data_IF_928232471450
#
_entry.id   IF_928232471450
#
_cell.length_a   1.000
_cell.length_b   1.000
_cell.length_c   1.000
_cell.angle_alpha   90.00
_cell.angle_beta   90.00
_cell.angle_gamma   90.00
#
_symmetry.space_group_name_H-M   'P 1'
#
loop_
_entity.id
_entity.type
_entity.pdbx_description
1 polymer ?
#
# COMPACT_ATOMS: atom_id res chain seq x y z
N UNK A 1 4.92 8.86 -10.67
CA UNK A 1 4.79 7.59 -9.96
C UNK A 1 5.38 6.69 -10.59
N UNK A 2 7.24 6.65 -10.00
CA UNK A 2 7.22 5.39 -11.09
C UNK A 2 7.36 4.00 -10.61
N UNK A 3 6.78 3.60 -9.44
CA UNK A 3 6.54 2.50 -8.86
C UNK A 3 5.06 1.63 -9.40
N UNK A 4 4.16 2.66 -9.62
CA UNK A 4 3.19 2.04 -9.95
C UNK A 4 3.27 1.20 -11.09
N UNK A 5 4.12 1.77 -12.03
CA UNK A 5 4.02 0.84 -13.60
C UNK A 5 4.73 -0.28 -13.08
N UNK A 6 5.88 -0.02 -12.21
CA UNK A 6 6.66 -1.60 -12.01
C UNK A 6 5.87 -2.80 -11.50
N UNK A 7 5.22 -2.08 -10.51
CA UNK A 7 4.07 -3.31 -10.02
C UNK A 7 3.29 -3.42 -10.88
N UNK A 8 2.48 -3.02 -11.70
CA UNK A 8 1.72 -3.09 -12.74
C UNK A 8 2.34 -4.03 -13.63
N UNK A 9 3.96 -4.20 -13.80
CA UNK A 9 4.63 -5.41 -14.52
C UNK A 9 4.53 -6.29 -13.93
N UNK A 10 4.72 -6.07 -12.69
CA UNK A 10 5.20 -7.22 -11.60
C UNK A 10 4.03 -8.61 -11.67
N UNK A 11 2.83 -7.93 -11.16
CA UNK A 11 1.61 -8.48 -11.28
C UNK A 11 1.28 -8.85 -12.57
N UNK A 12 1.50 -8.27 -13.57
CA UNK A 12 0.69 -8.68 -14.91
C UNK A 12 1.68 -9.77 -15.25
N UNK A 13 2.78 -9.80 -14.69
CA UNK A 13 4.01 -11.04 -15.68
C UNK A 13 3.51 -12.31 -14.41
N UNK A 14 3.56 -12.33 -13.44
CA UNK A 14 3.31 -13.57 -12.16
C UNK A 14 1.94 -14.02 -12.46
N UNK A 15 0.85 -13.30 -12.39
CA UNK A 15 -0.11 -13.57 -12.19
C UNK A 15 -0.57 -14.19 -13.58
N UNK A 16 -0.08 -13.83 -14.80
CA UNK A 16 -0.32 -14.60 -16.28
C UNK A 16 -1.98 -14.22 -16.65
N UNK A 17 -2.42 -12.78 -16.20
CA UNK A 17 -3.98 -12.18 -16.59
C UNK A 17 -4.67 -12.34 -18.10
N UNK A 18 -5.10 -12.96 -18.70
CA UNK A 18 -5.84 -12.87 -20.31
C UNK A 18 -5.93 -11.29 -19.82
N UNK A 19 -6.48 -10.62 -20.71
CA UNK A 19 -6.53 -9.37 -21.37
C UNK A 19 -8.48 -8.99 -20.40
N UNK A 20 -8.77 -9.93 -20.49
CA UNK A 20 -10.28 -9.54 -19.84
C UNK A 20 -9.68 -9.66 -18.22
N UNK A 21 -9.44 -10.80 -17.88
CA UNK A 21 -8.84 -10.47 -16.44
C UNK A 21 -7.62 -9.25 -15.91
N UNK A 22 -7.33 -8.83 -16.63
CA UNK A 22 -6.34 -7.71 -16.50
C UNK A 22 -7.59 -6.46 -16.21
N UNK A 23 -8.15 -6.53 -17.28
CA UNK A 23 -9.11 -4.97 -17.51
C UNK A 23 -9.98 -4.95 -16.02
N UNK A 24 -10.56 -6.16 -15.42
CA UNK A 24 -11.32 -6.25 -14.13
C UNK A 24 -10.52 -5.70 -12.92
N UNK A 25 -9.26 -6.68 -12.96
CA UNK A 25 -7.93 -6.78 -12.15
C UNK A 25 -7.88 -4.91 -11.72
N UNK A 26 -7.45 -4.40 -12.68
CA UNK A 26 -7.07 -3.01 -12.78
C UNK A 26 -8.28 -2.54 -12.44
N UNK A 27 -9.06 -2.09 -12.83
CA UNK A 27 -10.35 -1.84 -12.62
C UNK A 27 -10.79 -1.77 -11.22
N UNK A 28 -10.44 -2.82 -10.84
CA UNK A 28 -10.81 -3.06 -8.94
C UNK A 28 -9.70 -2.62 -8.29
N UNK A 29 -8.71 -2.69 -8.62
CA UNK A 29 -7.21 -2.21 -8.12
C UNK A 29 -7.19 -0.72 -7.86
N UNK A 30 -7.95 0.00 -9.00
CA UNK A 30 -8.08 1.36 -9.01
C UNK A 30 -8.57 1.82 -8.20
N UNK A 31 -9.89 1.16 -8.00
CA UNK A 31 -10.86 2.16 -7.09
C UNK A 31 -10.40 1.66 -5.20
N UNK A 32 -9.70 0.32 -5.15
CA UNK A 32 -8.38 -0.07 -3.65
C UNK A 32 -7.88 1.68 -3.93
N UNK A 33 -6.86 2.11 -4.81
CA UNK A 33 -5.94 2.72 -4.16
C UNK A 33 -6.73 4.21 -4.41
N UNK A 34 -7.90 4.22 -5.19
CA UNK A 34 -8.10 6.01 -4.59
C UNK A 34 -8.82 5.73 -2.82
N UNK A 35 -9.31 4.36 -2.21
CA UNK A 35 -9.85 4.38 -1.19
C UNK A 35 -8.59 4.45 -0.21
N UNK A 36 -7.48 4.46 -0.49
CA UNK A 36 -6.37 4.19 0.31
C UNK A 36 -5.95 5.10 0.26
N UNK A 37 -6.33 6.16 -0.87
CA UNK A 37 -5.80 7.40 -1.04
C UNK A 37 -6.09 8.56 0.06
N UNK A 38 -7.13 8.32 -0.26
CA UNK A 38 -8.43 9.52 0.96
C UNK A 38 -7.81 8.43 2.21
N UNK A 39 -7.34 7.56 2.59
CA UNK A 39 -6.84 7.33 4.03
C UNK A 39 -5.82 7.66 4.11
N UNK A 40 -5.17 7.40 3.75
CA UNK A 40 -3.59 8.23 3.96
C UNK A 40 -3.48 9.86 3.55
N UNK A 41 -4.34 10.57 2.94
CA UNK A 41 -4.90 11.99 3.90
C UNK A 41 -5.10 11.97 4.81
N UNK A 42 -6.12 11.12 5.34
CA UNK A 42 -6.60 11.60 6.44
C UNK A 42 -5.62 11.29 7.47
N UNK A 43 -5.03 10.33 7.53
CA UNK A 43 -4.27 9.86 8.39
C UNK A 43 -2.56 11.34 8.47
N UNK A 44 -2.68 11.87 7.38
CA UNK A 44 -1.90 12.64 7.24
C UNK A 44 -2.05 14.02 8.40
N UNK A 45 -3.68 14.53 7.85
CA UNK A 45 -3.55 15.26 8.91
C UNK A 45 -4.16 14.63 10.29
N UNK A 46 -4.55 13.88 10.51
CA UNK A 46 -3.99 13.26 12.27
C UNK A 46 -3.05 13.46 12.97
N UNK A 47 -1.99 13.19 11.72
CA UNK A 47 -0.23 13.11 12.34
C UNK A 47 0.11 14.70 12.59
N UNK A 48 -0.70 15.67 11.68
CA UNK A 48 0.01 17.24 11.81
C UNK A 48 -0.67 17.71 12.61
N UNK A 49 -2.27 17.22 13.27
CA UNK A 49 -2.88 18.36 13.96
C UNK A 49 -2.20 18.41 15.58
N UNK A 50 -1.65 17.33 16.16
CA UNK A 50 -1.18 17.62 17.19
C UNK A 50 0.48 18.28 17.37
N UNK A 51 0.90 18.91 15.93
CA UNK A 51 2.42 19.39 16.21
C UNK A 51 1.70 20.70 15.60
N UNK A 52 0.93 20.95 15.05
CA UNK A 52 0.47 22.44 14.57
C UNK A 52 -0.82 23.36 15.57
N UNK A 53 -1.53 22.25 16.18
CA UNK A 53 -2.66 22.76 16.92
C UNK A 53 -2.16 22.29 18.51
N UNK A 54 -2.40 23.48 19.68
CA UNK A 54 -2.43 22.96 21.10
C UNK A 54 -3.92 22.34 21.55
N UNK A 55 -3.90 20.60 21.00
CA UNK A 55 -5.14 19.93 21.95
C UNK A 55 -4.34 19.64 23.09
N UNK A 56 -6.21 19.83 23.60
CA UNK A 56 -6.30 18.73 24.94
C UNK A 56 -6.15 17.82 25.24
N UNK A 57 -5.78 17.31 26.14
CA UNK A 57 -6.12 15.40 26.29
C UNK A 57 -7.04 14.99 25.34
N UNK A 58 -7.58 15.47 26.04
CA UNK A 58 -9.49 14.56 25.05
C UNK A 58 -9.47 14.62 23.47
N UNK A 59 -8.70 15.91 23.25
CA UNK A 59 -8.37 15.63 21.86
C UNK A 59 -7.37 14.64 21.50
N UNK A 60 -6.44 14.99 22.14
CA UNK A 60 -5.19 14.25 21.51
C UNK A 60 -5.88 12.55 21.61
N UNK A 61 -6.70 11.91 22.43
CA UNK A 61 -7.39 10.52 22.68
C UNK A 61 -7.89 10.40 21.09
N UNK A 62 -9.02 10.92 21.13
CA UNK A 62 -9.74 11.39 19.81
C UNK A 62 -9.08 10.85 18.96
N UNK A 63 -7.92 11.76 18.67
CA UNK A 63 -6.73 11.52 17.38
C UNK A 63 -6.45 10.13 17.13
N UNK A 64 -6.16 9.29 18.53
CA UNK A 64 -5.47 8.16 18.43
C UNK A 64 -6.50 7.15 17.85
N UNK A 65 -7.86 7.11 18.42
CA UNK A 65 -9.16 6.35 18.22
C UNK A 65 -9.01 6.58 17.04
N UNK A 66 -9.04 7.63 16.13
CA UNK A 66 -9.73 7.97 14.37
C UNK A 66 -8.49 7.50 13.78
N UNK A 67 -6.95 7.60 14.12
CA UNK A 67 -5.92 6.68 13.84
C UNK A 67 -6.57 5.51 13.61
N UNK A 68 -6.49 4.67 14.85
CA UNK A 68 -7.03 3.05 14.93
C UNK A 68 -7.95 2.72 13.50
N UNK A 69 -8.82 3.32 13.69
CA UNK A 69 -10.31 3.29 12.96
C UNK A 69 -9.94 3.26 11.44
N UNK A 70 -8.85 4.09 11.03
CA UNK A 70 -7.99 4.13 9.69
C UNK A 70 -7.15 3.08 9.31
N UNK A 71 -6.59 2.51 10.08
CA UNK A 71 -6.18 1.46 10.20
C UNK A 71 -6.74 0.28 10.02
N UNK A 72 -8.09 -0.02 10.91
CA UNK A 72 -8.56 -1.24 10.86
C UNK A 72 -8.99 -0.94 9.09
N UNK A 73 -9.79 0.19 8.81
CA UNK A 73 -10.40 0.58 7.71
C UNK A 73 -9.64 -0.09 6.03
N UNK A 74 -8.18 0.32 6.45
CA UNK A 74 -6.94 -0.05 5.34
C UNK A 74 -7.22 -1.54 5.07
N UNK A 75 -7.01 -2.34 6.39
CA UNK A 75 -7.15 -3.92 6.77
C UNK A 75 -8.17 -4.37 5.75
N UNK A 76 -9.86 -3.65 6.14
CA UNK A 76 -10.86 -4.16 5.18
C UNK A 76 -10.82 -3.92 4.06
N UNK A 77 -10.14 -2.89 3.78
CA UNK A 77 -10.33 -2.38 1.95
C UNK A 77 -9.53 -3.64 1.44
N UNK A 78 -8.23 -3.94 2.05
CA UNK A 78 -7.43 -4.69 0.88
C UNK A 78 -7.82 -6.16 1.33
N UNK A 79 -7.93 -6.43 2.78
CA UNK A 79 -9.30 -7.70 2.32
C UNK A 79 -10.53 -7.94 1.16
N UNK A 80 -11.46 -6.84 1.53
CA UNK A 80 -12.33 -6.94 0.45
C UNK A 80 -11.54 -6.91 -1.12
N UNK A 81 -10.79 -6.44 -1.66
CA UNK A 81 -10.11 -6.33 -2.45
C UNK A 81 -9.33 -7.88 -2.98
N UNK A 82 -8.76 -8.57 -2.38
CA UNK A 82 -8.38 -9.57 -2.24
C UNK A 82 -9.37 -10.52 -2.99
N UNK A 83 -10.82 -10.65 -1.50
CA UNK A 83 -11.87 -11.27 -1.79
C UNK A 83 -12.67 -11.20 -3.59
N UNK A 84 -12.58 -10.14 -3.72
CA UNK A 84 -13.35 -9.66 -5.33
C UNK A 84 -12.05 -10.57 -6.05
N UNK A 85 -10.94 -9.96 -5.55
CA UNK A 85 -10.21 -11.30 -7.12
C UNK A 85 -10.38 -12.63 -7.03
N UNK A 86 -11.21 -13.42 -6.38
CA UNK A 86 -11.21 -14.39 -6.42
C UNK A 86 -13.02 -14.77 -7.39
N UNK A 87 -13.21 -13.52 -7.71
CA UNK A 87 -14.11 -13.51 -8.86
C UNK A 87 -13.55 -13.05 -10.15
N UNK A 88 -12.46 -12.57 -9.85
CA UNK A 88 -11.62 -12.57 -11.51
C UNK A 88 -10.71 -13.47 -12.07
N UNK A 89 -10.16 -13.93 -11.05
CA UNK A 89 -8.85 -15.14 -11.22
C UNK A 89 -9.62 -16.32 -10.43
N UNK A 90 -9.19 -17.45 -11.42
CA UNK A 90 -8.69 -18.27 -10.01
C UNK A 90 -8.53 -18.55 -9.11
N UNK A 91 -9.01 -19.62 -7.92
CA UNK A 91 -8.94 -19.18 -7.02
C UNK A 91 -7.15 -19.50 -6.65
N UNK A 92 -6.44 -20.55 -7.36
CA UNK A 92 -5.00 -19.97 -6.68
C UNK A 92 -4.58 -18.95 -7.20
N UNK A 93 -4.33 -18.34 -8.52
CA UNK A 93 -4.01 -17.37 -8.78
C UNK A 93 -4.33 -15.94 -7.85
N UNK A 94 -5.52 -15.68 -7.58
CA UNK A 94 -5.99 -14.93 -6.51
C UNK A 94 -5.79 -14.94 -4.57
N UNK A 95 -5.33 -16.48 -4.67
CA UNK A 95 -4.68 -16.44 -2.94
C UNK A 95 -3.20 -16.13 -3.25
N UNK A 96 -2.44 -15.88 -4.44
CA UNK A 96 -0.99 -15.08 -4.35
C UNK A 96 -0.81 -13.97 -4.86
N UNK A 97 -1.95 -13.02 -4.71
CA UNK A 97 -1.41 -11.58 -4.30
C UNK A 97 -1.35 -11.16 -3.74
N UNK A 98 -1.55 -11.55 -2.39
CA UNK A 98 -0.92 -10.91 -1.06
C UNK A 98 0.69 -10.95 -0.63
N UNK A 99 0.75 -12.41 -1.47
CA UNK A 99 2.20 -12.57 -1.21
C UNK A 99 2.65 -12.14 -2.30
N UNK A 100 2.53 -11.74 -3.18
CA UNK A 100 3.05 -11.25 -4.49
C UNK A 100 3.21 -9.67 -4.07
N UNK A 101 2.38 -9.36 -3.52
CA UNK A 101 2.27 -7.52 -2.92
C UNK A 101 3.60 -7.44 -2.25
N UNK A 102 3.66 -8.56 -1.14
CA UNK A 102 4.91 -8.68 -0.11
C UNK A 102 5.99 -8.72 -0.75
N UNK A 103 6.15 -9.53 -1.41
CA UNK A 103 7.56 -9.69 -2.41
C UNK A 103 7.84 -8.39 -3.31
N UNK A 104 7.13 -8.00 -4.06
CA UNK A 104 7.30 -6.84 -4.32
C UNK A 104 7.61 -5.14 -3.43
N UNK A 105 6.99 -5.33 -2.03
CA UNK A 105 7.70 -4.13 -1.31
C UNK A 105 9.00 -4.75 -0.46
N UNK A 106 9.30 -5.57 -0.69
CA UNK A 106 10.02 -6.05 -0.48
C UNK A 106 11.14 -5.76 -1.52
N UNK A 107 11.19 -6.14 -2.43
CA UNK A 107 12.28 -5.16 -3.96
C UNK A 107 12.51 -4.26 -3.76
N UNK A 108 11.21 -3.58 -3.69
CA UNK A 108 11.36 -2.07 -3.54
C UNK A 108 12.28 -1.53 -2.34
N UNK A 109 12.11 -2.03 -1.08
CA UNK A 109 12.58 -1.87 -0.29
C UNK A 109 14.36 -2.06 -0.38
N UNK A 110 14.24 -3.26 -1.06
CA UNK A 110 15.83 -3.35 -1.12
C UNK A 110 16.58 -2.35 -2.02
N UNK A 111 16.04 -2.19 -2.76
CA UNK A 111 16.57 -1.13 -3.64
C UNK A 111 16.95 -0.34 -3.48
N UNK A 112 15.92 0.60 -2.42
CA UNK A 112 16.01 1.94 -1.44
C UNK A 112 17.35 1.42 -0.65
N UNK A 113 17.26 0.39 -0.08
CA UNK A 113 18.26 0.07 0.97
C UNK A 113 19.77 0.18 0.29
N UNK A 114 19.60 -0.65 -1.12
CA UNK A 114 21.29 -0.24 -1.57
C UNK A 114 21.84 1.17 -1.86
N UNK A 115 20.33 1.82 -2.75
CA UNK A 115 20.75 3.10 -2.96
C UNK A 115 21.80 3.80 -1.85
N UNK A 116 20.79 3.66 -0.68
CA UNK A 116 21.01 4.43 0.29
C UNK A 116 22.18 4.13 1.15
N UNK A 117 22.78 3.24 0.42
CA UNK A 117 24.19 2.41 1.17
C UNK A 117 25.25 3.14 -0.01
N UNK A 118 25.58 2.72 -1.02
CA UNK A 118 25.91 3.79 -1.97
C UNK A 118 25.90 5.16 -2.14
N UNK A 119 25.30 5.73 -0.93
CA UNK A 119 25.50 6.88 -1.06
C UNK A 119 25.94 7.31 0.28
N UNK A 120 25.41 6.20 1.03
CA UNK A 120 26.53 6.63 2.42
C UNK A 120 28.03 6.00 2.75
N UNK A 121 28.50 5.18 1.86
CA UNK A 121 29.66 4.91 1.90
C UNK A 121 31.00 5.88 2.21
N UNK A 122 30.58 6.74 1.74
CA UNK A 122 31.71 7.71 2.38
C UNK A 122 32.09 8.28 3.93
N UNK A 123 31.22 7.61 4.69
CA UNK A 123 31.40 8.15 5.68
C UNK A 123 32.23 7.12 6.54
N UNK A 124 32.22 5.70 6.13
CA UNK A 124 32.72 4.90 6.62
C UNK A 124 34.39 5.15 6.37
N UNK A 125 35.26 5.54 5.70
CA UNK A 125 36.31 5.99 6.20
C UNK A 125 36.78 6.59 7.16
N UNK A 126 35.97 6.45 7.66
CA UNK A 126 36.94 6.64 8.87
C UNK A 126 37.10 6.38 9.28
#
# INVERSE_FOLDING_TARGET
DKIKPLFTAFLTENLDMTVDESMKFWAAHNELEKAREEIRNEKKELRKAPKEKNLSAKALEKNVIQMGDLLIQEIELNRAFILECFHILDPNRAAEIPFLERQFHERIKERRSKGSSRSGPTRKDK
#
